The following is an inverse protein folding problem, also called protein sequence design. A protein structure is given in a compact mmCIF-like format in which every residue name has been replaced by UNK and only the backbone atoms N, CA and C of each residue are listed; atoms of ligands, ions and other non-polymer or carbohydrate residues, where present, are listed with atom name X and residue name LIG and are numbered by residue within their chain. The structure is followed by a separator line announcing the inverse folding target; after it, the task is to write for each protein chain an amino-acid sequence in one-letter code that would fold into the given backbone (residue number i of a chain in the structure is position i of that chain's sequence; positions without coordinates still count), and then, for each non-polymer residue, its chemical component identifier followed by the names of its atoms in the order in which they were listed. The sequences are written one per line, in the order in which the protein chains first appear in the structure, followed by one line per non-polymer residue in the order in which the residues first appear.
data_IF_028016789955
#
_entry.id   IF_028016789955
#
_cell.length_a   1.000
_cell.length_b   1.000
_cell.length_c   1.000
_cell.angle_alpha   90.00
_cell.angle_beta   90.00
_cell.angle_gamma   90.00
#
_symmetry.space_group_name_H-M   'P 1'
#
loop_
_entity.id
_entity.type
_entity.pdbx_description
1 polymer ?
#
# COMPACT_ATOMS: atom_id res chain seq x y z
N UNK A 1 -24.10 14.61 18.67
CA UNK A 1 -23.02 14.70 17.75
C UNK A 1 -22.07 13.72 17.46
N UNK A 2 -22.52 13.48 16.13
CA UNK A 2 -21.77 12.08 15.72
C UNK A 2 -20.61 12.53 14.92
N UNK A 3 -19.41 12.18 15.26
CA UNK A 3 -18.21 13.06 14.96
C UNK A 3 -17.62 11.89 13.73
N UNK A 4 -17.62 12.22 12.67
CA UNK A 4 -17.54 12.64 11.01
C UNK A 4 -15.97 12.55 10.70
N UNK A 5 -14.98 11.24 10.38
CA UNK A 5 -13.66 11.64 9.78
C UNK A 5 -13.07 11.00 8.55
N UNK A 6 -12.50 11.89 8.12
CA UNK A 6 -11.78 11.46 6.47
C UNK A 6 -10.38 10.81 6.95
N UNK A 7 -9.62 10.13 6.05
CA UNK A 7 -8.46 10.01 6.06
C UNK A 7 -8.02 9.92 5.10
N UNK A 8 -6.98 10.43 4.21
CA UNK A 8 -5.78 10.45 3.30
C UNK A 8 -4.26 9.64 3.85
N UNK A 9 -3.85 9.21 2.74
CA UNK A 9 -2.51 8.34 3.14
C UNK A 9 -2.10 8.01 1.98
N UNK A 10 -0.57 8.19 1.98
CA UNK A 10 0.20 7.94 0.57
C UNK A 10 1.42 7.00 1.22
N UNK A 11 1.90 6.50 0.32
CA UNK A 11 2.90 4.98 1.15
C UNK A 11 3.74 4.63 -0.37
N UNK A 12 4.84 4.94 -0.37
CA UNK A 12 5.90 4.42 -1.45
C UNK A 12 6.48 3.10 -0.71
N UNK A 13 6.76 2.23 -1.49
CA UNK A 13 7.48 1.20 -1.21
C UNK A 13 8.33 0.31 -2.28
N UNK A 14 9.37 -0.49 -2.32
CA UNK A 14 10.31 -0.79 -3.46
C UNK A 14 11.10 -1.97 -3.21
N UNK A 15 11.50 -2.76 -3.78
CA UNK A 15 12.44 -4.06 -3.39
C UNK A 15 13.92 -3.74 -4.54
N UNK A 16 14.56 -4.29 -4.12
CA UNK A 16 15.70 -4.90 -5.32
C UNK A 16 15.93 -6.23 -4.89
N UNK A 17 16.39 -6.74 -5.85
CA UNK A 17 17.19 -8.53 -5.71
C UNK A 17 17.87 -8.59 -6.79
N UNK A 18 19.16 -8.84 -6.38
CA UNK A 18 20.36 -9.06 -7.73
C UNK A 18 20.86 -10.78 -7.21
N UNK A 19 20.97 -11.28 -7.96
CA UNK A 19 21.77 -13.09 -7.97
C UNK A 19 22.74 -13.04 -9.16
N UNK A 20 23.46 -13.69 -8.31
CA UNK A 20 25.36 -14.06 -8.84
C UNK A 20 24.64 -14.78 -9.77
N UNK A 21 25.53 -15.22 -10.65
CA UNK A 21 25.78 -16.23 -11.37
C UNK A 21 26.44 -17.75 -10.65
N UNK A 22 25.08 -18.65 -11.18
CA UNK A 22 25.25 -20.08 -10.42
C UNK A 22 24.96 -20.87 -10.93
N UNK A 23 25.99 -22.19 -10.95
CA UNK A 23 26.33 -23.21 -12.04
C UNK A 23 25.91 -23.49 -13.45
N UNK A 24 26.64 -22.06 -13.44
CA UNK A 24 26.64 -22.30 -15.39
C UNK A 24 25.29 -21.37 -15.69
N UNK A 25 24.33 -20.66 -14.92
CA UNK A 25 23.36 -20.38 -15.24
C UNK A 25 23.36 -18.29 -14.83
N UNK A 26 23.38 -17.71 -16.27
CA UNK A 26 24.01 -15.81 -15.84
C UNK A 26 22.68 -15.10 -15.03
N UNK A 27 23.07 -14.59 -13.82
CA UNK A 27 22.15 -14.22 -12.90
C UNK A 27 21.52 -12.96 -13.36
N UNK A 28 20.60 -12.16 -12.67
CA UNK A 28 20.21 -11.37 -12.80
C UNK A 28 20.17 -10.45 -11.65
N UNK A 29 19.96 -8.90 -12.18
CA UNK A 29 19.42 -7.67 -10.85
C UNK A 29 18.16 -7.23 -11.53
N UNK A 30 16.92 -7.34 -10.49
CA UNK A 30 16.05 -6.64 -10.62
C UNK A 30 15.61 -5.42 -9.71
N UNK A 31 14.80 -4.48 -9.71
CA UNK A 31 14.70 -3.65 -9.31
C UNK A 31 13.06 -3.24 -9.50
N UNK A 32 12.31 -2.67 -8.23
CA UNK A 32 10.97 -2.60 -8.16
C UNK A 32 10.65 -1.27 -7.42
N UNK A 33 9.68 -0.50 -8.06
CA UNK A 33 9.28 0.96 -7.19
C UNK A 33 7.95 1.20 -7.45
N UNK A 34 7.29 1.22 -6.26
CA UNK A 34 5.97 1.23 -6.44
C UNK A 34 5.40 2.38 -5.52
N UNK A 35 4.17 2.99 -5.52
CA UNK A 35 3.73 3.96 -5.31
C UNK A 35 2.27 3.55 -4.91
N UNK A 36 1.56 3.97 -3.92
CA UNK A 36 0.09 3.65 -3.50
C UNK A 36 -0.55 4.94 -2.84
N UNK A 37 -1.58 5.46 -3.30
CA UNK A 37 -2.50 6.11 -2.51
C UNK A 37 -3.85 5.78 -2.20
N UNK A 38 -4.35 6.82 -1.12
CA UNK A 38 -5.79 6.02 -1.03
C UNK A 38 -6.31 7.15 -0.16
N UNK A 39 -7.85 6.70 0.12
CA UNK A 39 -8.81 7.80 0.82
C UNK A 39 -9.59 6.68 1.25
N UNK A 40 -10.15 6.84 3.00
CA UNK A 40 -11.28 6.22 3.54
C UNK A 40 -12.13 7.52 4.32
N UNK A 41 -13.17 6.61 4.67
CA UNK A 41 -13.91 7.84 5.61
C UNK A 41 -14.33 6.71 6.60
N UNK A 42 -14.42 7.23 7.88
CA UNK A 42 -14.89 6.49 9.41
C UNK A 42 -16.14 6.91 9.16
N UNK A 43 -16.99 6.07 9.22
CA UNK A 43 -18.29 6.04 9.80
C UNK A 43 -18.80 5.28 11.30
N UNK A 44 -19.36 5.70 12.39
CA UNK A 44 -19.57 4.95 13.30
C UNK A 44 -21.39 4.89 13.14
N UNK A 45 -21.49 3.41 13.57
CA UNK A 45 -22.85 2.18 12.93
C UNK A 45 -22.90 2.57 14.64
N UNK A 46 -22.10 2.55 15.72
CA UNK A 46 -22.47 2.15 16.81
C UNK A 46 -21.28 2.81 18.21
N UNK A 47 -22.02 3.11 19.05
CA UNK A 47 -20.78 3.74 19.91
C UNK A 47 -19.14 3.29 20.27
N UNK A 48 -19.49 1.46 19.87
CA UNK A 48 -18.28 0.94 19.93
C UNK A 48 -17.98 0.16 18.45
N UNK A 49 -18.47 0.68 17.59
CA UNK A 49 -18.67 -0.06 16.07
C UNK A 49 -18.16 0.87 15.09
N UNK A 50 -17.45 0.65 14.61
CA UNK A 50 -17.09 2.10 12.93
C UNK A 50 -16.94 1.11 11.97
N UNK A 51 -16.37 1.52 10.99
CA UNK A 51 -16.38 1.15 9.47
C UNK A 51 -15.71 1.91 8.86
N UNK A 52 -14.81 1.62 8.53
CA UNK A 52 -13.92 2.38 7.14
C UNK A 52 -13.71 1.84 6.07
N UNK A 53 -15.02 2.47 5.19
CA UNK A 53 -14.72 1.78 3.61
C UNK A 53 -13.89 3.17 3.24
N UNK A 54 -13.09 2.33 2.36
CA UNK A 54 -11.92 2.58 1.52
C UNK A 54 -11.34 2.88 0.16
N UNK A 55 -10.66 3.51 -0.73
CA UNK A 55 -10.27 3.17 -1.49
C UNK A 55 -8.62 3.36 -2.37
N UNK A 56 -8.06 2.44 -3.08
CA UNK A 56 -6.59 2.77 -3.00
C UNK A 56 -6.49 2.68 -4.75
N UNK A 57 -5.75 3.36 -5.20
CA UNK A 57 -4.86 3.09 -6.40
C UNK A 57 -3.21 2.96 -6.16
N UNK A 58 -3.03 2.12 -6.96
CA UNK A 58 -1.31 1.63 -6.96
C UNK A 58 -0.16 2.13 -8.30
N UNK A 59 0.48 2.73 -8.43
CA UNK A 59 1.41 2.77 -9.57
C UNK A 59 2.95 1.72 -9.45
N UNK A 60 2.86 1.40 -10.75
CA UNK A 60 4.42 0.30 -10.22
C UNK A 60 5.14 0.54 -11.42
#
# INVERSE_FOLDING_TARGET
MNRMHRTVWVKPFGSWANQDDRDGVAGYKATTAHAGIGLGRTLMLREHTSFTPSVRADYT
#
